data_IF_089014480035
#
_entry.id   IF_089014480035
#
_cell.length_a   1.000
_cell.length_b   1.000
_cell.length_c   1.000
_cell.angle_alpha   90.00
_cell.angle_beta   90.00
_cell.angle_gamma   90.00
#
_symmetry.space_group_name_H-M   'P 1'
#
loop_
_entity.id
_entity.type
_entity.pdbx_description
1 polymer ?
#
# COMPACT_ATOMS: atom_id res chain seq x y z
N UNK A 1 14.23 47.98 -13.23
CA UNK A 1 12.42 47.40 -13.74
C UNK A 1 12.42 45.53 -13.04
N UNK A 2 12.24 45.43 -11.93
CA UNK A 2 12.66 43.79 -11.33
C UNK A 2 11.79 42.72 -12.29
N UNK A 3 12.50 41.88 -12.75
CA UNK A 3 12.44 40.68 -13.51
C UNK A 3 12.17 39.37 -12.27
N UNK A 4 10.58 39.13 -11.41
CA UNK A 4 10.78 37.63 -11.03
C UNK A 4 11.18 36.53 -11.34
N UNK A 5 11.56 35.68 -10.47
CA UNK A 5 11.93 34.71 -11.29
C UNK A 5 10.77 33.64 -11.63
N UNK A 6 10.49 33.08 -12.25
CA UNK A 6 9.36 32.44 -12.88
C UNK A 6 9.14 31.20 -11.66
N UNK A 7 8.02 30.95 -11.18
CA UNK A 7 7.61 29.69 -10.34
C UNK A 7 7.68 28.34 -11.11
N UNK A 8 8.38 27.16 -11.61
CA UNK A 8 8.19 26.22 -11.75
C UNK A 8 6.70 26.05 -10.93
N UNK A 9 5.98 25.05 -11.48
CA UNK A 9 4.81 24.51 -11.17
C UNK A 9 5.70 23.11 -10.06
N UNK A 10 5.76 23.08 -9.17
CA UNK A 10 5.97 21.74 -8.44
C UNK A 10 4.85 20.48 -8.99
N UNK A 11 4.19 19.96 -10.19
CA UNK A 11 3.62 19.03 -10.47
C UNK A 11 3.89 17.91 -8.87
N UNK A 12 3.09 18.08 -8.10
CA UNK A 12 3.04 16.95 -7.17
C UNK A 12 2.58 15.77 -7.63
N UNK A 13 3.55 14.58 -8.39
CA UNK A 13 3.32 13.39 -8.96
C UNK A 13 2.39 12.42 -7.48
N UNK A 14 1.58 12.00 -8.48
CA UNK A 14 0.71 10.93 -7.85
C UNK A 14 1.72 9.37 -7.53
N UNK A 15 2.48 10.07 -6.51
CA UNK A 15 4.11 8.82 -6.38
C UNK A 15 3.29 8.66 -4.87
N UNK A 16 3.31 7.47 -4.22
CA UNK A 16 3.53 7.29 -3.30
C UNK A 16 4.22 7.97 -2.28
N UNK A 17 4.33 8.50 -1.36
CA UNK A 17 5.17 9.42 -0.81
C UNK A 17 6.16 8.19 -0.19
N UNK A 18 7.59 8.43 -0.49
CA UNK A 18 8.65 7.55 0.22
C UNK A 18 9.14 8.09 1.70
N UNK A 19 8.89 9.32 1.86
CA UNK A 19 8.71 9.42 3.24
C UNK A 19 7.72 9.65 4.27
N UNK A 20 7.51 9.68 5.53
CA UNK A 20 6.04 10.11 5.92
C UNK A 20 5.92 11.20 6.21
N UNK A 21 4.86 11.92 5.37
CA UNK A 21 4.83 13.17 5.53
C UNK A 21 3.34 13.49 6.22
N UNK A 22 3.06 12.34 6.55
CA UNK A 22 1.67 12.25 7.40
C UNK A 22 1.08 11.71 8.57
N UNK A 23 2.70 11.03 9.29
CA UNK A 23 2.80 10.93 10.68
C UNK A 23 2.38 9.16 10.73
N UNK A 24 2.30 8.17 9.62
CA UNK A 24 1.38 7.33 9.77
C UNK A 24 2.51 6.03 10.13
N UNK A 25 4.24 6.44 10.35
CA UNK A 25 4.91 5.59 10.79
C UNK A 25 4.45 4.60 11.29
N UNK A 26 3.90 5.35 12.96
CA UNK A 26 4.00 4.49 14.18
C UNK A 26 2.95 3.27 13.82
N UNK A 27 1.76 4.27 13.44
CA UNK A 27 0.88 3.11 12.99
C UNK A 27 0.88 2.09 12.02
N UNK A 28 1.78 2.29 11.12
CA UNK A 28 2.61 0.92 9.76
C UNK A 28 3.09 0.00 10.63
N UNK A 29 4.11 0.57 11.57
CA UNK A 29 4.94 -0.08 12.32
C UNK A 29 4.27 -1.36 13.26
N UNK A 30 3.13 -0.84 13.99
CA UNK A 30 2.58 -1.29 14.51
C UNK A 30 1.52 -2.44 13.95
N UNK A 31 1.20 -2.00 12.86
CA UNK A 31 0.06 -3.09 11.98
C UNK A 31 1.17 -4.30 11.36
N UNK A 32 2.42 -3.98 10.74
CA UNK A 32 3.16 -4.63 10.76
C UNK A 32 3.50 -5.70 11.42
N UNK A 33 3.93 -5.69 13.05
CA UNK A 33 3.73 -5.99 13.82
C UNK A 33 3.27 -6.86 14.27
N UNK A 34 1.72 -6.56 14.18
CA UNK A 34 0.58 -6.95 14.76
C UNK A 34 0.75 -8.27 13.05
N UNK A 35 0.69 -8.49 12.16
CA UNK A 35 0.91 -9.01 10.95
C UNK A 35 1.75 -9.77 10.90
N UNK A 36 3.07 -9.79 11.12
CA UNK A 36 4.12 -10.38 11.29
C UNK A 36 4.08 -11.69 12.34
N UNK A 37 3.62 -10.94 13.19
CA UNK A 37 3.21 -11.90 14.75
C UNK A 37 1.71 -12.53 15.42
N UNK A 38 1.41 -12.47 14.05
CA UNK A 38 0.07 -13.29 13.76
C UNK A 38 0.54 -14.56 13.80
N UNK A 39 0.38 -15.59 14.82
CA UNK A 39 0.74 -17.07 14.56
C UNK A 39 -0.50 -17.41 13.35
N UNK A 40 -0.25 -17.71 12.34
CA UNK A 40 -0.98 -18.05 10.92
C UNK A 40 -1.91 -19.22 11.50
N UNK A 41 -2.22 -19.83 12.54
CA UNK A 41 -2.81 -20.85 12.86
C UNK A 41 -4.42 -20.61 13.25
N UNK A 42 -4.80 -19.54 14.31
CA UNK A 42 -6.12 -19.63 15.16
C UNK A 42 -6.42 -18.50 14.88
N UNK A 43 -6.43 -17.10 13.49
CA UNK A 43 -7.23 -16.24 13.11
C UNK A 43 -6.99 -15.32 12.10
N UNK A 44 -7.70 -15.70 11.09
CA UNK A 44 -7.79 -14.76 9.79
C UNK A 44 -8.05 -13.33 10.23
N UNK A 45 -7.26 -12.22 9.99
CA UNK A 45 -6.68 -10.75 10.32
C UNK A 45 -7.85 -9.83 9.14
N UNK A 46 -8.69 -8.64 8.86
CA UNK A 46 -8.82 -8.69 7.89
C UNK A 46 -8.23 -6.74 8.15
N UNK A 47 -7.60 -6.32 7.53
CA UNK A 47 -7.68 -4.64 7.94
C UNK A 47 -8.57 -3.72 6.52
N UNK A 48 -9.49 -2.87 6.99
CA UNK A 48 -10.14 -1.56 6.28
C UNK A 48 -9.49 -0.41 6.41
N UNK A 49 -8.95 -0.09 4.92
CA UNK A 49 -7.70 1.06 5.15
C UNK A 49 -9.29 2.13 4.63
N UNK A 50 -9.72 3.31 5.67
CA UNK A 50 -11.26 4.59 5.06
C UNK A 50 -10.70 5.73 5.31
N UNK A 51 -11.08 6.60 4.59
CA UNK A 51 -10.56 7.98 4.29
C UNK A 51 -10.66 8.72 2.93
N UNK A 52 -11.01 10.13 3.06
CA UNK A 52 -11.08 11.19 2.07
C UNK A 52 -10.35 10.78 0.71
N UNK A 53 -10.46 11.10 -0.53
CA UNK A 53 -9.59 10.86 -1.71
C UNK A 53 -8.17 12.08 -1.20
N UNK A 54 -7.01 11.58 -1.88
CA UNK A 54 -5.77 12.18 -1.45
C UNK A 54 -5.32 12.20 0.19
N UNK A 55 -6.10 11.66 1.19
CA UNK A 55 -5.48 11.02 2.68
C UNK A 55 -4.69 10.46 2.56
N UNK A 56 -3.67 9.73 1.75
CA UNK A 56 -2.75 9.31 1.80
C UNK A 56 -2.49 7.40 2.02
N UNK A 57 -3.92 6.68 1.99
CA UNK A 57 -4.47 5.33 2.63
C UNK A 57 -3.63 4.48 1.62
N UNK A 58 -3.16 4.49 0.04
CA UNK A 58 -1.97 3.87 -0.32
C UNK A 58 -0.71 3.74 0.09
N UNK A 59 -0.13 5.13 0.51
CA UNK A 59 0.99 5.48 1.08
C UNK A 59 0.98 4.40 2.42
N UNK A 60 -0.02 4.71 3.19
CA UNK A 60 -0.23 3.78 4.44
C UNK A 60 0.11 2.42 4.03
N UNK A 61 -0.37 1.85 3.39
CA UNK A 61 -0.71 0.51 2.84
C UNK A 61 1.06 0.56 2.56
N UNK A 62 1.82 0.77 1.74
CA UNK A 62 3.07 0.64 1.56
C UNK A 62 3.57 0.56 2.29
N UNK A 63 3.67 1.63 3.62
CA UNK A 63 4.75 1.61 4.38
C UNK A 63 4.28 0.36 5.27
N UNK A 64 3.00 0.17 5.66
CA UNK A 64 2.76 -1.77 5.88
C UNK A 64 3.94 -2.60 5.15
N UNK A 65 3.53 -2.52 3.99
CA UNK A 65 4.30 -3.55 2.87
C UNK A 65 5.84 -3.03 3.29
N UNK A 66 6.05 -2.48 3.41
CA UNK A 66 7.92 -1.82 3.28
C UNK A 66 8.42 -2.73 5.01
N UNK A 67 7.75 -2.45 6.06
CA UNK A 67 7.57 -2.80 6.94
C UNK A 67 7.45 -4.23 7.83
N UNK A 68 6.84 -4.68 6.74
CA UNK A 68 6.64 -6.52 7.08
C UNK A 68 8.05 -7.19 6.90
N UNK A 69 8.27 -8.45 7.87
CA UNK A 69 9.11 -9.47 7.87
C UNK A 69 8.73 -9.80 6.42
N UNK A 70 9.26 -10.49 5.07
CA UNK A 70 9.05 -10.86 4.09
C UNK A 70 9.83 -12.58 4.01
N UNK A 71 10.44 -13.16 4.97
CA UNK A 71 10.63 -13.83 5.35
C UNK A 71 9.60 -14.83 6.19
N UNK A 72 8.51 -14.07 6.61
CA UNK A 72 7.40 -14.61 7.37
C UNK A 72 6.23 -14.87 6.77
N UNK A 73 6.34 -13.78 5.68
CA UNK A 73 4.84 -13.06 5.23
C UNK A 73 5.23 -12.97 3.31
N UNK A 74 4.86 -13.83 3.32
CA UNK A 74 4.25 -14.31 1.18
C UNK A 74 2.97 -12.83 1.23
N UNK A 75 3.97 -11.53 0.63
CA UNK A 75 2.82 -10.53 0.17
C UNK A 75 2.15 -10.37 -1.52
N UNK A 76 1.22 -10.26 -1.46
CA UNK A 76 0.71 -9.93 -3.06
C UNK A 76 0.22 -8.42 -2.74
N UNK A 77 0.53 -8.04 -3.89
CA UNK A 77 -0.38 -6.57 -3.91
C UNK A 77 -1.40 -6.59 -5.52
N UNK A 78 -2.53 -6.11 -5.36
CA UNK A 78 -3.63 -6.50 -6.10
C UNK A 78 -4.66 -5.11 -6.51
N UNK A 79 -4.25 -4.86 -7.31
CA UNK A 79 -5.21 -3.49 -7.80
C UNK A 79 -6.32 -3.93 -8.53
N UNK A 80 -7.52 -3.52 -7.50
CA UNK A 80 -8.87 -4.22 -8.26
C UNK A 80 -9.40 -3.52 -9.73
N UNK A 81 -8.76 -2.20 -9.59
CA UNK A 81 -9.43 -1.30 -10.42
C UNK A 81 -8.52 -1.96 -12.22
N UNK A 82 -8.13 -2.27 -12.08
CA UNK A 82 -6.93 -2.86 -13.12
C UNK A 82 -7.55 -3.59 -13.90
N UNK A 83 -8.23 -4.44 -13.21
CA UNK A 83 -9.20 -6.14 -13.76
C UNK A 83 -10.78 -5.44 -13.79
N UNK A 84 -11.10 -4.83 -13.61
CA UNK A 84 -12.72 -4.16 -13.27
C UNK A 84 -13.85 -4.20 -14.22
N UNK A 85 -12.72 -4.65 -15.89
CA UNK A 85 -13.04 -4.91 -16.78
C UNK A 85 -13.51 -6.17 -17.38
N UNK A 86 -12.66 -7.06 -16.85
CA UNK A 86 -12.47 -8.72 -16.81
C UNK A 86 -13.54 -9.33 -15.89
N UNK A 87 -14.31 -10.25 -16.68
CA UNK A 87 -15.30 -11.39 -16.84
C UNK A 87 -14.91 -11.77 -15.15
N UNK A 88 -14.28 -11.88 -14.80
CA UNK A 88 -13.61 -12.91 -13.76
C UNK A 88 -12.47 -12.39 -12.59
N UNK A 89 -12.97 -11.22 -12.33
CA UNK A 89 -11.56 -11.00 -11.25
C UNK A 89 -10.98 -11.83 -10.17
N UNK A 90 -11.27 -12.74 -9.57
CA UNK A 90 -10.94 -13.44 -9.01
C UNK A 90 -9.80 -14.51 -10.00
N UNK A 91 -10.04 -14.58 -10.92
CA UNK A 91 -8.47 -15.46 -11.94
C UNK A 91 -7.63 -14.26 -11.48
N UNK A 92 -7.54 -13.10 -11.77
CA UNK A 92 -6.85 -12.35 -11.60
C UNK A 92 -5.62 -12.31 -10.66
N UNK A 93 -6.53 -12.23 -9.26
CA UNK A 93 -6.43 -12.47 -7.94
C UNK A 93 -5.12 -14.28 -7.78
N UNK A 94 -6.28 -15.05 -8.47
CA UNK A 94 -5.34 -16.44 -8.00
C UNK A 94 -3.90 -16.03 -8.84
N UNK A 95 -4.63 -15.89 -10.23
CA UNK A 95 -2.93 -15.83 -10.69
C UNK A 95 -1.51 -15.13 -10.25
N UNK A 96 -1.85 -14.19 -9.51
CA UNK A 96 -0.66 -13.40 -9.16
C UNK A 96 -0.66 -14.02 -7.12
N UNK A 97 -1.31 -14.70 -6.75
CA UNK A 97 -1.11 -15.54 -5.82
C UNK A 97 -0.21 -16.27 -5.66
N UNK A 98 -0.75 -16.68 -7.29
CA UNK A 98 -0.25 -18.14 -7.50
C UNK A 98 1.55 -17.50 -8.20
N UNK A 99 2.16 -16.45 -8.66
CA UNK A 99 3.12 -16.56 -9.21
C UNK A 99 3.68 -15.54 -7.75
N UNK A 100 3.24 -15.42 -6.86
CA UNK A 100 3.59 -14.92 -5.34
C UNK A 100 4.58 -16.08 -4.64
N UNK A 101 3.76 -16.99 -5.04
CA UNK A 101 4.34 -18.48 -3.93
C UNK A 101 5.68 -19.46 -4.57
N UNK A 102 5.57 -19.16 -6.31
CA UNK A 102 6.68 -19.46 -7.13
C UNK A 102 8.38 -18.98 -6.70
#
# INVERSE_FOLDING_TARGET
>A
MQGSPMTTPSGYGDLPATHDELGFTPAAQALAAIITEAEISDTPLTLGVYGPWGSGKTSLMQMILTDLDHNRCTTVWFDAWRYAQQEALWRALLLEVVEALH
#
